data_IF_577830450436
#
_entry.id   IF_577830450436
#
_cell.length_a   1.000
_cell.length_b   1.000
_cell.length_c   1.000
_cell.angle_alpha   90.00
_cell.angle_beta   90.00
_cell.angle_gamma   90.00
#
_symmetry.space_group_name_H-M   'P 1'
#
loop_
_entity.id
_entity.type
_entity.pdbx_description
1 polymer ?
#
# COMPACT_ATOMS: atom_id res chain seq x y z
N UNK A 1 -3.17 7.56 27.30
CA UNK A 1 -4.50 6.89 26.40
C UNK A 1 -4.25 6.07 25.69
N UNK A 2 -4.93 4.64 25.39
CA UNK A 2 -4.76 3.24 24.99
C UNK A 2 -4.95 3.94 23.47
N UNK A 3 -3.79 3.48 22.88
CA UNK A 3 -3.39 3.85 21.01
C UNK A 3 -4.93 2.82 20.42
N UNK A 4 -5.77 3.81 19.64
CA UNK A 4 -6.98 2.98 19.27
C UNK A 4 -6.47 3.12 17.59
N UNK A 5 -6.02 3.72 17.11
CA UNK A 5 -5.40 3.70 15.55
C UNK A 5 -4.59 3.40 15.35
N UNK A 6 -3.94 2.17 14.54
CA UNK A 6 -2.67 2.27 14.12
C UNK A 6 -2.32 2.32 12.85
N UNK A 7 -1.22 3.46 11.78
CA UNK A 7 -1.02 3.97 10.87
C UNK A 7 -0.26 3.33 10.13
N UNK A 8 -0.20 2.62 9.16
CA UNK A 8 0.58 2.20 8.05
C UNK A 8 1.03 3.51 7.05
N UNK A 9 1.74 4.44 7.34
CA UNK A 9 2.07 5.42 6.42
C UNK A 9 2.63 4.75 4.67
N UNK A 10 1.61 4.55 3.33
CA UNK A 10 2.02 3.82 2.89
C UNK A 10 2.26 4.55 1.58
N UNK A 11 3.44 4.73 0.81
CA UNK A 11 3.65 5.13 -0.60
C UNK A 11 4.12 4.63 -1.66
N UNK A 12 3.23 4.78 -2.87
CA UNK A 12 3.37 3.79 -3.40
C UNK A 12 4.63 4.89 -5.02
N UNK A 13 5.58 4.24 -5.35
CA UNK A 13 6.22 4.90 -5.93
C UNK A 13 5.65 5.20 -7.18
N UNK A 14 6.15 5.83 -7.94
CA UNK A 14 4.69 6.16 -9.25
C UNK A 14 5.30 7.55 -9.92
N UNK A 15 4.98 8.01 -11.27
CA UNK A 15 4.72 9.21 -11.48
C UNK A 15 3.25 9.92 -12.36
N UNK A 16 3.37 11.44 -12.36
CA UNK A 16 1.99 11.48 -12.32
C UNK A 16 1.46 11.02 -13.70
N UNK A 17 2.00 10.54 -14.81
CA UNK A 17 1.75 9.74 -16.01
C UNK A 17 1.42 8.48 -16.01
N UNK A 18 1.36 8.31 -15.14
CA UNK A 18 1.05 6.46 -14.58
C UNK A 18 -0.19 6.60 -14.42
N UNK A 19 -1.35 5.34 -14.93
CA UNK A 19 -2.81 4.68 -14.57
C UNK A 19 -3.34 4.23 -15.74
N UNK A 20 -2.73 2.96 -16.42
CA UNK A 20 -3.13 2.78 -17.70
C UNK A 20 -4.11 2.83 -17.30
N UNK A 21 -5.39 2.16 -16.62
CA UNK A 21 -7.03 1.74 -16.16
C UNK A 21 -8.02 2.93 -15.76
N UNK A 22 -7.32 4.14 -15.92
CA UNK A 22 -8.40 5.24 -15.14
C UNK A 22 -8.74 5.92 -16.63
N UNK A 23 -9.96 5.77 -17.18
CA UNK A 23 -10.76 6.19 -18.47
C UNK A 23 -10.57 7.62 -17.97
N UNK A 24 -11.16 8.27 -17.22
CA UNK A 24 -10.53 9.71 -17.17
C UNK A 24 -9.88 10.08 -17.15
N UNK A 25 -8.46 9.96 -17.39
CA UNK A 25 -7.05 10.45 -17.13
C UNK A 25 -6.68 10.36 -18.71
N UNK A 26 -7.18 9.55 -19.22
CA UNK A 26 -6.35 9.55 -20.74
C UNK A 26 -4.97 8.78 -20.70
N UNK A 27 -4.31 7.78 -19.67
CA UNK A 27 -3.27 8.08 -19.62
C UNK A 27 -1.81 7.62 -20.24
N UNK A 28 -1.26 8.28 -20.29
CA UNK A 28 0.29 7.92 -21.35
C UNK A 28 1.02 6.28 -21.38
N UNK A 29 1.87 5.71 -21.99
CA UNK A 29 2.14 4.50 -22.07
C UNK A 29 3.97 5.06 -21.62
N UNK A 30 3.63 6.17 -21.43
CA UNK A 30 5.47 6.84 -21.57
C UNK A 30 6.38 6.05 -20.42
N UNK A 31 7.41 5.79 -20.86
CA UNK A 31 8.64 5.84 -19.57
C UNK A 31 8.15 6.63 -18.55
N UNK A 32 8.30 6.60 -16.48
CA UNK A 32 8.80 7.43 -15.90
C UNK A 32 9.63 8.51 -16.59
N UNK A 33 9.65 9.74 -16.61
CA UNK A 33 10.26 10.72 -16.26
C UNK A 33 11.35 10.77 -15.14
N UNK A 34 12.17 10.02 -14.74
CA UNK A 34 13.46 9.69 -13.77
C UNK A 34 13.69 10.49 -13.07
N UNK A 35 14.59 11.33 -13.75
CA UNK A 35 14.84 12.59 -13.00
C UNK A 35 14.02 13.51 -12.19
N UNK A 36 12.79 13.72 -12.64
CA UNK A 36 11.69 14.10 -11.72
C UNK A 36 11.57 12.92 -10.43
N UNK A 37 10.94 11.92 -10.60
CA UNK A 37 10.56 10.82 -9.99
C UNK A 37 11.94 10.81 -9.15
N UNK A 38 13.02 11.32 -9.28
CA UNK A 38 14.47 10.85 -8.47
C UNK A 38 14.21 12.30 -7.17
N UNK A 39 14.07 12.89 -7.77
CA UNK A 39 12.98 14.54 -7.22
C UNK A 39 12.47 14.30 -6.23
N UNK A 40 11.18 13.35 -6.63
CA UNK A 40 10.02 13.36 -5.38
C UNK A 40 10.47 11.79 -4.70
N UNK A 41 10.96 11.19 -5.26
CA UNK A 41 11.52 10.08 -3.67
C UNK A 41 12.01 10.49 -2.91
N UNK A 42 13.25 11.78 -3.14
CA UNK A 42 13.96 12.18 -2.50
C UNK A 42 13.35 13.06 -0.76
N UNK A 43 11.99 13.78 -1.58
CA UNK A 43 11.31 14.73 -0.78
C UNK A 43 10.38 13.67 0.11
N UNK A 44 9.77 12.44 -0.20
CA UNK A 44 9.55 11.40 0.48
C UNK A 44 9.70 10.71 1.69
N UNK A 45 10.97 10.54 1.27
CA UNK A 45 12.07 10.19 2.54
C UNK A 45 12.18 11.32 3.48
N UNK A 46 11.92 12.63 3.44
CA UNK A 46 12.19 13.70 4.07
C UNK A 46 11.19 13.86 4.96
N UNK A 47 10.13 13.37 4.34
CA UNK A 47 9.06 14.12 4.45
C UNK A 47 8.51 12.65 5.56
N UNK A 48 8.79 11.71 5.13
CA UNK A 48 8.23 10.05 6.34
C UNK A 48 9.17 10.07 7.54
N UNK A 49 10.80 10.71 7.28
CA UNK A 49 11.11 11.21 7.80
C UNK A 49 10.76 11.97 9.27
N UNK A 50 10.20 13.36 8.61
CA UNK A 50 10.03 14.34 9.54
C UNK A 50 8.34 14.01 10.28
N UNK A 51 7.54 13.18 9.24
CA UNK A 51 6.43 13.33 9.96
C UNK A 51 5.90 11.99 10.58
N UNK A 52 6.75 10.62 10.67
CA UNK A 52 6.16 9.54 10.98
C UNK A 52 7.44 8.87 11.94
N UNK A 53 8.73 9.80 11.78
CA UNK A 53 10.17 9.21 12.43
C UNK A 53 10.89 8.65 11.65
N UNK A 54 10.28 7.84 10.18
CA UNK A 54 10.65 7.10 9.33
C UNK A 54 9.58 5.58 9.08
N UNK A 55 8.93 5.51 9.92
CA UNK A 55 8.14 4.50 9.95
C UNK A 55 7.10 4.53 8.60
N UNK A 56 7.56 3.69 8.07
CA UNK A 56 6.37 3.61 6.30
C UNK A 56 6.71 2.26 5.64
N UNK A 57 5.82 2.41 4.82
CA UNK A 57 6.10 1.33 3.59
C UNK A 57 5.83 1.87 2.31
N UNK A 58 7.19 1.58 1.92
CA UNK A 58 7.47 2.12 0.31
C UNK A 58 7.11 1.00 -0.37
N UNK A 59 6.10 1.40 -1.29
CA UNK A 59 5.99 0.29 -2.39
C UNK A 59 6.76 0.33 -3.53
N UNK A 60 7.75 -0.52 -3.51
CA UNK A 60 8.39 -0.52 -5.09
C UNK A 60 8.51 -0.90 -6.58
N UNK A 61 7.70 0.22 -7.26
CA UNK A 61 6.71 0.25 -8.68
C UNK A 61 7.84 -0.92 -9.41
N UNK A 62 7.39 -1.93 -10.10
CA UNK A 62 7.71 -2.67 -11.08
C UNK A 62 6.46 -3.04 -11.93
N UNK A 63 6.81 -2.41 -13.65
CA UNK A 63 5.67 -2.96 -14.01
C UNK A 63 6.01 -3.05 -15.65
N UNK A 64 4.74 -3.50 -16.40
CA UNK A 64 4.95 -3.03 -18.03
C UNK A 64 6.02 -2.48 -18.97
N UNK A 65 5.82 -1.32 -17.87
CA UNK A 65 6.10 0.46 -18.80
C UNK A 65 7.45 0.68 -18.04
N UNK A 66 7.81 0.06 -16.83
CA UNK A 66 9.58 0.44 -16.20
C UNK A 66 9.28 -0.93 -15.26
N UNK A 67 9.95 -1.79 -15.60
CA UNK A 67 10.64 -2.52 -14.76
C UNK A 67 11.24 -2.64 -14.05
N UNK A 68 12.05 -1.69 -14.47
CA UNK A 68 13.73 -2.10 -13.59
C UNK A 68 13.83 -0.81 -12.98
N UNK A 69 13.58 0.73 -13.00
CA UNK A 69 13.64 1.59 -13.20
C UNK A 69 14.44 2.27 -12.23
N UNK A 70 12.98 1.68 -11.37
CA UNK A 70 13.19 1.78 -9.61
C UNK A 70 13.76 1.16 -9.10
N UNK A 71 14.30 -0.28 -9.28
CA UNK A 71 15.07 -0.82 -8.57
C UNK A 71 16.57 -0.52 -9.04
N UNK A 72 17.10 0.41 -9.53
CA UNK A 72 18.10 0.42 -10.25
C UNK A 72 19.02 2.05 -9.38
N UNK A 73 20.19 2.31 -9.33
CA UNK A 73 20.57 3.20 -8.86
C UNK A 73 20.35 4.77 -9.94
N UNK A 74 20.14 5.88 -9.66
CA UNK A 74 20.06 5.96 -7.75
C UNK A 74 19.08 5.61 -7.25
N UNK A 75 17.93 5.12 -7.35
CA UNK A 75 16.88 4.94 -6.52
C UNK A 75 17.36 4.13 -5.28
N UNK A 76 17.75 2.86 -5.45
CA UNK A 76 18.53 1.93 -4.65
C UNK A 76 18.83 2.52 -3.31
N UNK A 77 19.99 3.63 -3.74
CA UNK A 77 20.22 4.64 -2.38
C UNK A 77 19.59 5.41 -1.73
N UNK A 78 18.57 5.52 -2.47
CA UNK A 78 17.31 6.24 -1.64
C UNK A 78 16.76 4.98 -0.59
N UNK A 79 16.18 4.06 -1.48
CA UNK A 79 15.24 2.67 -0.40
C UNK A 79 15.92 2.63 0.55
N UNK A 80 17.34 2.25 0.40
CA UNK A 80 18.44 2.32 1.31
C UNK A 80 18.25 2.71 2.78
N UNK A 81 18.48 4.18 2.49
CA UNK A 81 17.86 5.11 3.02
C UNK A 81 16.78 5.16 3.83
N UNK A 82 15.75 4.82 3.49
CA UNK A 82 14.77 4.32 3.96
C UNK A 82 14.85 3.55 4.68
N UNK A 83 14.99 2.25 4.66
CA UNK A 83 15.21 0.92 5.98
C UNK A 83 15.96 1.45 6.55
N UNK A 84 17.02 2.19 6.35
CA UNK A 84 17.99 3.01 7.71
C UNK A 84 17.02 3.66 8.72
N UNK A 85 16.15 4.55 8.01
CA UNK A 85 15.21 5.16 8.87
C UNK A 85 14.10 4.63 9.44
N UNK A 86 14.08 3.42 9.84
CA UNK A 86 13.00 2.31 10.23
C UNK A 86 11.58 2.44 9.05
N UNK A 87 11.51 2.53 8.03
CA UNK A 87 10.77 2.52 6.59
C UNK A 87 10.82 0.79 6.24
N UNK A 88 9.83 0.51 5.81
CA UNK A 88 9.82 -0.96 4.78
C UNK A 88 9.72 -0.88 3.42
N UNK A 89 10.05 -1.91 2.92
CA UNK A 89 9.98 -1.96 1.09
C UNK A 89 8.89 -3.08 1.00
N UNK A 90 8.38 -2.42 0.12
CA UNK A 90 7.15 -3.60 -0.38
C UNK A 90 7.26 -3.82 -2.01
N UNK A 91 7.27 -5.08 -2.94
CA UNK A 91 7.27 -5.52 -3.74
C UNK A 91 5.74 -4.06 -4.32
N UNK A 92 5.58 -3.87 -5.78
CA UNK A 92 4.38 -2.83 -5.78
C UNK A 92 4.67 -3.04 -7.72
N UNK A 93 3.65 -4.57 -7.73
CA UNK A 93 3.96 -5.05 -9.20
C UNK A 93 2.30 -4.98 -10.01
N UNK A 94 2.21 -3.76 -11.16
CA UNK A 94 1.62 -3.72 -12.02
C UNK A 94 1.62 -3.86 -13.20
N UNK A 95 1.14 -5.09 -13.60
CA UNK A 95 0.85 -5.58 -15.13
C UNK A 95 -0.31 -5.17 -15.62
N UNK A 96 -1.27 -3.98 -15.76
CA UNK A 96 -1.63 -3.07 -16.59
C UNK A 96 -1.38 -3.07 -18.17
N UNK A 97 -2.00 -3.31 -18.80
CA UNK A 97 -1.63 -2.29 -20.02
C UNK A 97 -2.69 -1.38 -20.94
N UNK A 98 -2.49 -0.63 -21.30
CA UNK A 98 -3.16 0.85 -21.54
C UNK A 98 -3.97 0.06 -23.11
N UNK A 99 -5.37 0.27 -23.21
CA UNK A 99 -6.30 -0.48 -23.97
C UNK A 99 -6.02 -2.12 -24.29
N UNK A 100 -5.66 -3.05 -23.24
CA UNK A 100 -5.53 -4.04 -23.64
C UNK A 100 -5.62 -5.26 -22.03
N UNK A 101 -5.94 -4.37 -21.07
CA UNK A 101 -6.44 -4.96 -19.89
C UNK A 101 -4.82 -5.04 -18.97
N UNK A 102 -5.19 -5.61 -18.02
CA UNK A 102 -4.10 -6.63 -17.27
C UNK A 102 -3.41 -7.82 -17.06
N UNK A 103 -2.59 -8.32 -16.96
CA UNK A 103 -1.93 -9.88 -16.52
C UNK A 103 -2.16 -9.83 -15.04
N UNK A 104 -3.03 -9.40 -14.32
CA UNK A 104 -3.04 -9.92 -12.48
C UNK A 104 -3.52 -11.87 -12.40
N UNK A 105 -4.15 -11.64 -13.72
CA UNK A 105 -4.76 -13.07 -13.21
C UNK A 105 -4.24 -13.78 -14.13
N UNK A 106 -2.58 -14.06 -14.76
CA UNK A 106 -2.02 -14.66 -15.22
C UNK A 106 -0.80 -15.41 -14.56
N UNK A 107 -1.11 -16.57 -13.68
CA UNK A 107 -0.66 -16.71 -12.39
C UNK A 107 1.18 -17.10 -13.08
N UNK A 108 1.66 -18.00 -14.04
CA UNK A 108 3.21 -18.58 -14.25
C UNK A 108 3.37 -16.87 -14.72
N UNK A 109 2.68 -15.85 -15.55
CA UNK A 109 3.71 -14.34 -15.35
C UNK A 109 3.56 -13.95 -14.01
N UNK A 110 2.65 -13.82 -13.36
CA UNK A 110 2.88 -12.94 -11.74
C UNK A 110 3.74 -13.45 -10.88
N UNK A 111 3.96 -14.71 -10.99
CA UNK A 111 4.85 -15.73 -10.54
C UNK A 111 6.24 -15.45 -10.93
N UNK A 112 6.14 -15.24 -12.07
CA UNK A 112 7.59 -14.85 -12.67
C UNK A 112 7.89 -13.67 -12.23
N UNK A 113 7.13 -12.31 -12.78
CA UNK A 113 8.00 -11.18 -12.48
C UNK A 113 8.27 -10.36 -10.94
N UNK A 114 7.03 -11.48 -10.37
CA UNK A 114 7.53 -11.13 -8.12
C UNK A 114 8.56 -11.69 -7.57
N UNK A 115 9.16 -13.11 -8.44
CA UNK A 115 10.06 -13.30 -8.01
C UNK A 115 11.05 -13.12 -9.02
N UNK A 116 11.76 -12.66 -9.45
CA UNK A 116 12.21 -11.57 -10.16
C UNK A 116 12.32 -10.60 -9.66
N UNK A 117 11.54 -9.51 -9.65
CA UNK A 117 11.83 -8.38 -8.54
C UNK A 117 12.14 -8.66 -6.90
N UNK A 118 11.70 -9.49 -6.23
CA UNK A 118 12.31 -10.20 -5.25
C UNK A 118 13.76 -10.44 -5.14
N UNK A 119 14.34 -11.27 -5.81
CA UNK A 119 15.50 -11.82 -5.85
C UNK A 119 16.71 -10.95 -6.43
N UNK A 120 15.98 -10.08 -7.24
CA UNK A 120 16.70 -8.69 -7.44
C UNK A 120 17.16 -7.93 -6.63
N UNK A 121 15.86 -7.48 -5.50
CA UNK A 121 16.15 -6.56 -4.22
C UNK A 121 17.13 -6.71 -3.38
N UNK A 122 16.83 -8.41 -2.89
CA UNK A 122 17.44 -9.14 -2.31
C UNK A 122 18.95 -9.02 -2.75
N UNK A 123 19.05 -9.42 -3.50
CA UNK A 123 20.76 -9.37 -4.37
C UNK A 123 21.50 -7.77 -3.97
N UNK A 124 20.63 -7.16 -4.62
CA UNK A 124 21.36 -5.39 -4.00
C UNK A 124 21.09 -5.17 -3.00
N UNK A 125 20.92 -6.16 -1.53
CA UNK A 125 20.68 -5.73 -0.45
C UNK A 125 19.81 -5.08 0.44
N UNK A 126 18.53 -5.23 -0.32
CA UNK A 126 17.59 -4.39 0.18
C UNK A 126 16.62 -5.73 0.60
N UNK A 127 15.85 -5.33 1.36
CA UNK A 127 14.75 -6.28 2.42
C UNK A 127 12.98 -6.45 2.14
N UNK A 128 12.77 -6.54 1.45
CA UNK A 128 11.44 -6.82 0.94
C UNK A 128 11.03 -7.40 1.94
N UNK A 129 9.87 -6.62 2.59
CA UNK A 129 8.70 -7.43 3.98
C UNK A 129 7.36 -7.79 3.60
N UNK A 130 6.64 -7.03 2.39
CA UNK A 130 5.47 -7.29 2.18
C UNK A 130 5.32 -6.82 0.42
N UNK A 131 3.99 -7.08 0.33
CA UNK A 131 3.58 -7.03 -1.22
C UNK A 131 2.68 -6.25 -0.77
N UNK A 132 2.32 -5.31 -2.58
CA UNK A 132 1.07 -4.51 -2.82
C UNK A 132 0.48 -4.61 -4.24
N UNK A 133 -0.59 -4.94 -4.69
CA UNK A 133 -0.42 -5.17 -5.81
C UNK A 133 -1.10 -4.42 -6.74
N UNK A 134 -0.99 -4.09 -7.87
CA UNK A 134 -1.69 -2.52 -8.41
C UNK A 134 -2.81 -2.68 -8.80
N UNK A 135 -3.32 -1.45 -8.52
CA UNK A 135 -4.92 -1.42 -8.61
C UNK A 135 -5.59 -1.79 -7.51
N UNK A 136 -5.10 -2.42 -6.52
CA UNK A 136 -5.62 -3.19 -5.64
C UNK A 136 -6.15 -4.87 -5.88
N UNK A 137 -5.39 -5.43 -6.97
CA UNK A 137 -4.79 -6.60 -7.11
C UNK A 137 -4.60 -7.58 -6.88
N UNK A 138 -5.41 -8.87 -6.57
CA UNK A 138 -4.51 -10.10 -5.44
C UNK A 138 -5.13 -11.16 -6.00
N UNK A 139 -4.58 -12.13 -6.61
CA UNK A 139 -4.82 -13.11 -6.71
C UNK A 139 -5.04 -14.59 -5.83
N UNK A 140 -5.91 -15.61 -5.78
CA UNK A 140 -5.64 -16.61 -4.78
C UNK A 140 -4.44 -17.21 -4.76
N UNK A 141 -3.73 -17.25 -6.18
CA UNK A 141 -1.76 -17.92 -5.59
C UNK A 141 -1.32 -16.77 -5.58
N UNK A 142 -1.03 -15.64 -4.68
CA UNK A 142 0.05 -14.74 -4.31
C UNK A 142 -0.31 -15.24 -2.98
N UNK A 143 -1.04 -15.64 -2.16
CA UNK A 143 -0.46 -16.54 -0.57
C UNK A 143 0.04 -17.26 -0.38
N UNK A 144 -0.08 -18.51 -1.31
CA UNK A 144 1.18 -19.24 -0.87
C UNK A 144 2.32 -18.73 -1.91
N UNK A 145 2.56 -18.03 -2.49
CA UNK A 145 3.59 -17.16 -3.52
C UNK A 145 4.24 -16.49 -2.37
N UNK A 146 3.44 -15.51 -1.65
CA UNK A 146 4.43 -14.48 -0.44
C UNK A 146 5.14 -15.53 0.73
N UNK A 147 4.20 -16.51 1.09
CA UNK A 147 4.42 -17.51 1.69
C UNK A 147 5.99 -18.12 1.58
N UNK A 148 6.04 -19.05 0.11
CA UNK A 148 6.53 -19.05 -0.25
C UNK A 148 8.83 -18.11 -0.23
N UNK A 149 8.17 -16.99 -0.71
CA UNK A 149 9.17 -16.11 -0.61
C UNK A 149 9.37 -15.42 0.68
N UNK A 150 8.97 -15.96 1.80
CA UNK A 150 8.88 -15.42 3.19
C UNK A 150 8.62 -14.07 2.90
N UNK A 151 7.44 -13.60 2.41
CA UNK A 151 7.21 -12.24 2.24
C UNK A 151 5.79 -12.00 3.41
N UNK A 152 5.68 -11.67 4.31
CA UNK A 152 4.85 -11.90 5.70
C UNK A 152 3.79 -10.77 5.56
N UNK A 153 3.62 -9.48 4.58
CA UNK A 153 2.34 -8.65 4.50
C UNK A 153 1.67 -8.63 3.09
N UNK A 154 0.54 -8.03 3.68
CA UNK A 154 0.32 -7.46 2.32
C UNK A 154 -0.54 -6.28 2.49
N UNK A 155 -0.71 -5.12 1.18
CA UNK A 155 -1.41 -4.20 1.31
C UNK A 155 -2.20 -3.58 0.40
N UNK A 156 -2.45 -4.77 -0.13
CA UNK A 156 -3.11 -4.68 -1.27
C UNK A 156 -4.88 -4.05 -1.08
N UNK A 157 -5.49 -4.74 0.32
CA UNK A 157 -7.01 -4.66 0.25
C UNK A 157 -7.42 -3.18 0.54
N UNK A 158 -8.26 -2.91 -0.33
CA UNK A 158 -9.53 -1.71 -0.18
C UNK A 158 -10.63 -2.44 0.03
N UNK A 159 -11.54 -2.50 1.45
CA UNK A 159 -12.44 -3.06 1.55
C UNK A 159 -13.61 -2.38 0.99
N UNK A 160 -14.08 -3.41 0.57
CA UNK A 160 -15.91 -2.88 -0.41
C UNK A 160 -15.26 -2.69 -1.75
N UNK A 161 -14.05 -2.82 -2.18
CA UNK A 161 -13.59 -2.64 -3.62
C UNK A 161 -14.51 -4.22 -4.39
N UNK A 162 -15.15 -3.82 -5.76
CA UNK A 162 -15.24 -5.24 -6.49
C UNK A 162 -15.11 -4.43 -7.91
N UNK A 163 -14.07 -4.78 -8.44
CA UNK A 163 -13.66 -4.44 -9.28
C UNK A 163 -12.77 -5.81 -10.65
N UNK A 164 -13.29 -7.16 -10.66
CA UNK A 164 -12.99 -7.98 -11.49
C UNK A 164 -12.23 -8.02 -12.06
N UNK A 165 -12.64 -7.74 -13.07
CA UNK A 165 -11.61 -7.43 -14.38
C UNK A 165 -10.20 -6.67 -14.00
N UNK A 166 -9.84 -6.22 -12.74
CA UNK A 166 -8.69 -5.92 -12.42
C UNK A 166 -7.84 -7.22 -11.09
N UNK A 167 -8.72 -8.77 -11.10
CA UNK A 167 -8.55 -9.16 -9.74
C UNK A 167 -8.42 -8.30 -8.43
N UNK A 168 -9.47 -7.27 -8.25
CA UNK A 168 -9.46 -6.43 -7.15
C UNK A 168 -10.48 -6.68 -6.80
N UNK A 169 -11.10 -7.37 -6.30
CA UNK A 169 -12.77 -8.27 -5.36
C UNK A 169 -12.09 -8.25 -3.61
N UNK A 170 -12.43 -6.85 -2.55
CA UNK A 170 -12.57 -7.16 -1.66
C UNK A 170 -13.88 -6.91 -0.40
N UNK A 171 -14.85 -7.56 -1.35
CA UNK A 171 -15.95 -7.72 -0.49
C UNK A 171 -15.96 -8.76 0.59
N UNK A 172 -17.04 -7.98 1.51
CA UNK A 172 -16.88 -8.70 3.14
C UNK A 172 -15.52 -8.90 3.91
N UNK A 173 -14.24 -8.13 3.25
CA UNK A 173 -12.91 -8.37 3.85
C UNK A 173 -13.46 -7.38 5.22
N UNK A 174 -12.56 -7.72 6.93
CA UNK A 174 -12.29 -6.98 7.88
C UNK A 174 -11.70 -5.51 7.55
N UNK A 175 -12.37 -4.75 8.13
CA UNK A 175 -11.57 -3.05 8.07
C UNK A 175 -10.70 -3.01 9.18
N UNK A 176 -9.71 -3.82 9.55
CA UNK A 176 -8.71 -3.93 10.43
C UNK A 176 -8.23 -5.00 9.95
N UNK A 177 -6.73 -5.09 10.09
CA UNK A 177 -5.73 -5.65 9.75
C UNK A 177 -6.48 -7.05 10.24
N UNK A 178 -5.85 -8.10 8.91
CA UNK A 178 -6.05 -9.68 9.70
C UNK A 178 -5.18 -10.73 9.21
N UNK A 179 -4.93 -11.73 9.06
CA UNK A 179 -4.59 -12.85 8.27
C UNK A 179 -5.07 -13.48 7.49
N UNK A 180 -4.72 -13.80 6.13
CA UNK A 180 -5.28 -14.73 5.28
C UNK A 180 -5.26 -15.43 5.25
N UNK A 181 -6.66 -16.76 4.73
CA UNK A 181 -6.53 -18.22 4.38
C UNK A 181 -5.49 -17.99 3.26
N UNK A 182 -4.86 -19.16 3.61
CA UNK A 182 -3.81 -19.85 2.47
C UNK A 182 -4.50 -19.89 1.12
N UNK A 183 -5.91 -20.74 0.90
CA UNK A 183 -6.38 -21.22 0.30
C UNK A 183 -7.43 -20.31 -0.47
N UNK A 184 -8.33 -19.85 0.25
CA UNK A 184 -9.39 -18.71 0.20
C UNK A 184 -9.24 -18.13 -0.98
N UNK A 185 -10.56 -18.23 -2.31
CA UNK A 185 -10.55 -17.29 -2.95
C UNK A 185 -11.04 -15.90 -3.00
N UNK A 186 -11.85 -15.65 -2.40
CA UNK A 186 -12.31 -14.57 -1.72
C UNK A 186 -11.30 -13.82 -0.61
N UNK A 187 -10.40 -14.07 -0.27
CA UNK A 187 -9.53 -13.68 0.71
C UNK A 187 -9.58 -13.23 2.16
N UNK A 188 -10.87 -14.27 2.34
CA UNK A 188 -11.35 -14.24 4.15
C UNK A 188 -10.31 -14.50 4.77
N UNK A 189 -10.14 -14.23 6.24
CA UNK A 189 -9.57 -14.51 7.34
C UNK A 189 -10.18 -16.28 7.57
N UNK A 190 -9.40 -17.05 7.89
CA UNK A 190 -9.78 -18.30 8.29
C UNK A 190 -8.82 -19.30 9.34
N UNK A 191 -9.35 -19.49 10.59
CA UNK A 191 -8.64 -20.21 11.31
C UNK A 191 -8.16 -21.55 11.37
N UNK A 192 -8.28 -22.33 10.70
CA UNK A 192 -8.14 -23.00 10.54
C UNK A 192 -6.90 -23.67 9.09
N UNK A 193 -7.04 -22.63 8.30
CA UNK A 193 -6.11 -22.32 7.10
C UNK A 193 -5.44 -21.06 7.22
N UNK A 194 -5.11 -20.39 8.52
CA UNK A 194 -4.47 -18.91 8.78
C UNK A 194 -3.21 -19.76 7.71
N UNK A 195 -2.64 -18.17 7.14
CA UNK A 195 -1.48 -18.05 6.27
C UNK A 195 -0.85 -17.32 7.39
N UNK A 196 0.50 -17.60 7.04
CA UNK A 196 1.27 -16.35 7.24
C UNK A 196 1.37 -14.79 6.73
N UNK A 197 0.94 -14.89 6.10
CA UNK A 197 0.47 -13.17 5.22
C UNK A 197 -0.57 -12.65 6.17
N UNK A 198 0.01 -11.55 6.87
CA UNK A 198 -1.17 -10.71 7.63
C UNK A 198 -1.39 -9.41 6.75
N UNK A 199 -2.60 -9.21 6.15
CA UNK A 199 -3.38 -8.12 5.29
C UNK A 199 -3.24 -7.26 6.22
N UNK A 200 -2.82 -5.61 5.77
CA UNK A 200 -3.12 -4.69 6.58
C UNK A 200 -4.20 -3.50 5.36
N UNK A 201 -5.78 -3.54 5.39
CA UNK A 201 -6.81 -2.65 4.41
C UNK A 201 -6.39 -1.41 4.92
N UNK A 202 -6.67 -0.23 3.86
CA UNK A 202 -6.74 0.34 3.36
C UNK A 202 -8.01 1.00 4.07
N UNK A 203 -7.39 2.09 5.06
CA UNK A 203 -8.88 2.90 6.01
C UNK A 203 -9.65 3.44 5.07
N UNK A 204 -10.99 2.82 5.71
CA UNK A 204 -11.92 3.10 4.76
C UNK A 204 -13.31 3.17 5.48
N UNK A 205 -13.98 4.32 5.06
CA UNK A 205 -15.64 4.61 5.85
C UNK A 205 -16.49 3.55 5.81
N UNK A 206 -16.33 2.13 5.07
CA UNK A 206 -17.48 1.51 5.07
C UNK A 206 -18.23 1.66 4.29
N UNK A 207 -18.56 2.76 3.51
CA UNK A 207 -19.20 2.66 2.15
C UNK A 207 -18.97 2.27 1.05
N UNK A 208 -16.96 1.48 0.81
CA UNK A 208 -16.61 0.71 0.08
C UNK A 208 -17.07 1.53 -1.82
N UNK A 209 -16.33 0.61 -2.47
CA UNK A 209 -16.81 0.63 -3.90
C UNK A 209 -16.04 1.64 -4.87
N UNK A 210 -15.17 2.80 -4.11
CA UNK A 210 -14.95 3.88 -4.96
C UNK A 210 -13.46 4.91 -4.12
N UNK A 211 -12.86 5.16 -5.06
CA UNK A 211 -11.75 5.78 -4.30
C UNK A 211 -11.64 6.90 -3.58
N UNK A 212 -13.07 7.51 -3.18
CA UNK A 212 -13.53 8.63 -2.35
C UNK A 212 -13.46 8.43 -0.88
N UNK A 213 -14.14 6.83 -0.78
CA UNK A 213 -14.56 6.23 0.65
C UNK A 213 -13.31 5.47 1.20
N UNK A 214 -12.07 6.08 0.84
CA UNK A 214 -10.49 5.32 0.88
C UNK A 214 -10.02 6.50 1.86
N UNK A 215 -9.11 6.48 2.31
CA UNK A 215 -7.50 6.97 2.90
C UNK A 215 -7.17 6.72 1.36
N UNK A 216 -7.26 7.26 1.05
CA UNK A 216 -5.91 7.95 -0.38
C UNK A 216 -5.86 9.36 -0.41
N UNK A 217 -5.15 9.77 -0.09
CA UNK A 217 -4.78 10.47 0.71
C UNK A 217 -4.85 12.40 -0.68
N UNK A 218 -3.93 11.60 -1.66
CA UNK A 218 -3.76 11.97 -2.83
C UNK A 218 -4.83 12.46 -3.86
N UNK A 219 -5.94 11.77 -3.93
CA UNK A 219 -6.44 11.20 -4.91
C UNK A 219 -7.41 12.53 -5.42
N UNK A 220 -7.31 12.79 -6.24
CA UNK A 220 -7.83 14.38 -6.95
C UNK A 220 -9.07 14.86 -6.41
N UNK A 221 -9.82 13.27 -6.63
CA UNK A 221 -11.23 14.04 -6.43
C UNK A 221 -11.57 13.90 -4.71
N UNK A 222 -10.84 13.82 -3.89
CA UNK A 222 -10.90 14.07 -2.24
C UNK A 222 -10.14 15.10 -1.44
N UNK A 223 -10.31 15.67 -0.79
CA UNK A 223 -10.14 16.62 0.09
C UNK A 223 -9.33 16.65 1.37
N UNK A 224 -9.16 17.11 2.27
CA UNK A 224 -8.44 17.15 3.66
C UNK A 224 -9.69 16.61 4.89
N UNK A 225 -11.03 17.26 4.37
CA UNK A 225 -11.74 16.87 4.96
C UNK A 225 -12.89 15.56 5.06
N UNK A 226 -12.74 15.34 3.94
CA UNK A 226 -13.44 13.96 3.26
C UNK A 226 -11.89 12.75 3.96
N UNK A 227 -10.68 12.94 4.02
CA UNK A 227 -9.76 12.34 4.62
C UNK A 227 -10.47 12.54 5.99
N UNK A 228 -10.39 13.31 6.78
CA UNK A 228 -10.91 13.79 8.48
C UNK A 228 -11.93 12.61 8.67
N UNK A 229 -12.85 12.84 7.66
CA UNK A 229 -14.41 12.54 7.72
C UNK A 229 -14.24 10.55 7.88
N UNK A 230 -13.11 9.95 7.17
CA UNK A 230 -12.90 8.79 6.58
C UNK A 230 -12.14 8.14 8.34
N UNK A 231 -11.00 8.84 8.66
CA UNK A 231 -10.33 8.47 9.69
C UNK A 231 -11.19 8.75 10.93
N UNK A 232 -12.04 9.68 11.00
CA UNK A 232 -13.05 9.71 12.18
C UNK A 232 -13.74 8.34 12.20
N UNK A 233 -14.63 7.86 11.19
CA UNK A 233 -15.10 6.71 10.84
C UNK A 233 -14.37 5.38 11.49
N UNK A 234 -13.01 5.47 10.67
CA UNK A 234 -12.21 4.18 11.31
C UNK A 234 -11.92 4.13 13.32
N UNK A 235 -11.70 5.42 13.67
CA UNK A 235 -11.86 5.84 15.14
C UNK A 235 -12.98 5.29 15.55
N UNK A 236 -14.63 5.60 15.01
CA UNK A 236 -15.50 5.33 15.94
C UNK A 236 -15.73 3.96 15.53
N UNK A 237 -14.79 2.91 14.55
CA UNK A 237 -15.35 1.89 14.91
C UNK A 237 -14.45 0.85 15.74
N UNK A 238 -13.33 1.83 16.16
CA UNK A 238 -12.31 1.22 16.96
C UNK A 238 -12.38 1.09 18.36
N UNK A 239 -13.70 2.27 18.78
CA UNK A 239 -14.11 2.72 20.12
C UNK A 239 -15.38 1.90 20.07
N UNK A 240 -16.38 1.21 19.23
CA UNK A 240 -17.36 0.91 19.25
C UNK A 240 -17.03 -0.92 19.20
N UNK A 241 -16.30 -1.17 18.72
CA UNK A 241 -15.82 -2.80 19.08
C UNK A 241 -14.70 -2.88 19.47
N UNK A 242 -14.42 -1.91 20.50
CA UNK A 242 -13.35 -2.15 22.29
C UNK A 242 -12.11 -2.88 21.37
N UNK A 243 -11.68 -2.46 20.43
CA UNK A 243 -10.46 -3.13 19.57
C UNK A 243 -9.94 -2.18 18.81
N UNK A 244 -8.75 -2.05 18.82
CA UNK A 244 -7.97 -1.10 18.05
C UNK A 244 -7.64 -1.60 16.58
N UNK A 245 -7.82 -0.26 15.58
CA UNK A 245 -7.80 -0.70 14.16
C UNK A 245 -6.51 -0.28 13.49
N UNK A 246 -5.78 -1.23 12.84
CA UNK A 246 -4.75 -1.46 11.95
C UNK A 246 -5.17 -1.44 10.33
N UNK A 247 -4.94 0.09 10.11
CA UNK A 247 -4.90 -0.03 8.83
C UNK A 247 -4.06 0.67 7.90
N UNK A 248 -3.69 1.11 6.63
CA UNK A 248 -2.58 1.67 6.07
C UNK A 248 -3.20 3.06 5.64
N UNK A 249 -2.86 4.40 5.15
CA UNK A 249 -2.77 5.20 4.01
C UNK A 249 -2.42 5.24 3.15
N UNK A 250 -2.82 5.86 1.51
CA UNK A 250 -2.20 5.66 0.49
C UNK A 250 -1.68 6.92 -0.18
N UNK A 251 -0.60 7.38 -0.04
CA UNK A 251 -0.18 8.41 -1.25
C UNK A 251 0.65 7.83 -2.32
N UNK A 252 1.02 8.64 -3.27
CA UNK A 252 1.97 8.85 -4.08
C UNK A 252 3.29 9.66 -4.20
N UNK A 253 4.41 9.41 -4.73
CA UNK A 253 5.78 9.56 -4.86
C UNK A 253 5.42 10.65 -5.93
N UNK A 254 4.47 10.48 -7.07
CA UNK A 254 4.44 11.90 -7.99
C UNK A 254 3.48 12.83 -7.04
N UNK A 255 3.03 13.51 -5.95
CA UNK A 255 2.60 14.15 -5.44
C UNK A 255 3.23 14.92 -4.23
N UNK A 256 4.47 14.89 -4.65
CA UNK A 256 5.31 15.22 -3.82
C UNK A 256 6.32 16.35 -4.18
N UNK A 257 5.95 16.65 -5.79
CA UNK A 257 6.16 17.78 -6.24
C UNK A 257 5.13 19.10 -6.49
N UNK A 258 4.18 18.45 -5.63
CA UNK A 258 2.32 19.60 -5.69
C UNK A 258 2.11 20.09 -4.24
N UNK A 259 2.96 21.45 -3.94
CA UNK A 259 2.71 21.92 -2.42
C UNK A 259 1.03 21.89 -1.64
N UNK A 260 0.13 21.42 -2.51
CA UNK A 260 -1.13 21.44 -1.89
C UNK A 260 -1.56 20.22 -1.52
N UNK A 261 -0.74 19.01 -2.02
CA UNK A 261 -0.65 17.59 -1.77
C UNK A 261 -0.17 16.97 -0.39
N UNK A 262 1.33 18.01 -0.65
CA UNK A 262 2.50 18.02 0.88
C UNK A 262 1.47 18.33 1.63
N UNK A 263 1.06 20.05 1.75
CA UNK A 263 0.10 20.17 2.79
C UNK A 263 -1.06 19.70 3.30
N UNK A 264 -1.36 19.38 2.14
CA UNK A 264 -2.43 18.02 2.76
C UNK A 264 -2.63 17.09 3.54
N UNK A 265 -1.31 16.11 2.86
CA UNK A 265 -0.66 15.38 3.80
C UNK A 265 -0.23 15.50 5.45
N UNK A 266 0.53 16.29 5.56
CA UNK A 266 0.69 16.96 6.70
C UNK A 266 -0.13 17.56 7.83
N UNK A 267 -1.08 17.96 6.91
CA UNK A 267 -2.19 18.99 8.37
C UNK A 267 -3.18 17.20 8.41
N UNK A 268 -2.99 16.70 7.63
CA UNK A 268 -4.27 15.25 8.04
C UNK A 268 -2.99 14.10 8.97
N UNK A 269 -1.79 14.19 8.60
CA UNK A 269 -0.80 13.47 9.84
C UNK A 269 -0.92 13.81 11.22
N UNK A 270 -0.94 15.33 11.15
CA UNK A 270 -1.21 15.95 12.38
C UNK A 270 -2.87 15.98 13.16
N UNK A 271 -3.67 15.92 12.10
CA UNK A 271 -5.25 15.46 12.90
C UNK A 271 -5.23 14.27 13.35
N UNK A 272 -4.41 13.10 12.02
CA UNK A 272 -4.74 11.47 12.84
C UNK A 272 -4.16 11.65 14.27
N UNK A 273 -2.91 11.87 14.72
CA UNK A 273 -1.91 12.06 15.51
C UNK A 273 -2.45 12.97 16.80
N UNK A 274 -2.99 13.99 17.21
CA UNK A 274 -4.05 14.98 17.47
C UNK A 274 -5.18 13.68 18.17
N UNK A 275 -5.46 12.98 17.51
CA UNK A 275 -6.91 12.08 17.57
C UNK A 275 -5.96 11.08 18.06
N UNK A 276 -4.96 10.86 18.32
CA UNK A 276 -4.47 9.67 19.30
C UNK A 276 -4.19 8.13 18.62
N UNK A 277 -4.47 8.51 16.78
CA UNK A 277 -3.34 7.47 15.84
C UNK A 277 -1.76 7.38 16.36
N UNK A 278 -1.38 6.09 15.89
CA UNK A 278 0.22 6.09 15.66
C UNK A 278 0.87 5.49 14.55
N UNK A 279 1.38 6.44 14.17
CA UNK A 279 2.30 5.99 12.72
C UNK A 279 3.09 4.31 13.18
N UNK A 280 3.17 3.74 12.38
CA UNK A 280 4.20 2.19 12.30
C UNK A 280 4.34 2.03 11.02
N UNK A 281 5.16 1.24 11.16
CA UNK A 281 5.98 0.49 9.73
C UNK A 281 4.93 -1.00 9.71
N UNK A 282 4.87 -1.40 9.12
CA UNK A 282 4.51 -3.04 8.60
C UNK A 282 4.61 -3.79 9.50
N UNK A 283 5.98 -4.29 9.90
CA UNK A 283 5.73 -5.47 10.61
C UNK A 283 6.05 -4.95 11.98
N UNK A 284 6.02 -3.60 12.77
CA UNK A 284 5.32 -3.17 13.34
C UNK A 284 3.96 -3.69 13.42
N UNK A 285 2.98 -3.04 13.04
CA UNK A 285 2.15 -3.69 12.93
C UNK A 285 0.84 -4.95 13.57
N UNK A 286 2.11 -6.14 12.77
CA UNK A 286 1.63 -7.42 12.71
C UNK A 286 2.20 -7.56 14.05
N UNK A 287 3.04 -7.34 14.66
CA UNK A 287 3.02 -7.40 15.84
C UNK A 287 2.37 -6.59 17.13
N UNK A 288 1.69 -6.02 16.77
CA UNK A 288 0.80 -5.40 17.27
C UNK A 288 -0.32 -6.19 17.54
N UNK A 289 -0.93 -6.23 16.18
CA UNK A 289 -1.88 -7.84 16.16
C UNK A 289 -1.85 -8.93 16.67
N UNK A 290 -0.80 -9.54 16.48
CA UNK A 290 -0.57 -10.50 16.98
C UNK A 290 -0.46 -10.73 18.88
N UNK A 291 0.24 -9.26 19.14
CA UNK A 291 -0.17 -9.10 20.87
C UNK A 291 -1.67 -8.85 21.29
N UNK A 292 -2.68 -8.20 20.56
CA UNK A 292 -4.16 -7.64 20.88
C UNK A 292 -4.50 -8.88 20.45
N UNK A 293 -4.46 -10.26 20.06
CA UNK A 293 -5.46 -11.13 19.78
C UNK A 293 -4.72 -12.44 20.66
N UNK A 294 -3.94 -12.41 21.39
CA UNK A 294 -3.03 -13.56 22.37
C UNK A 294 -4.17 -13.46 23.47
#
# INVERSE_FOLDING_TARGET
>A
METLVYIVPSIDVSWDGFGPLNPGKNYSVTPPPLDECLKDAELIVELLKELHEGKSALTIFSGTYCRNEFMRPPFTEIWNRIEKQGGEILLHTHEETAGNGTHHGEESHMKSVIRYQFDFLKEIGLHPVGYRGGLYAYCSFLTPLLEELGIPIDLSSAPGCNKPEREAVWDNIPYSAFFLSRNDPNRLPCEEEKSQVFEIPLGADGEGGENINFLYIDYVDSDLENSKRIYDVVLSRARNENCPQIIYTLFHTFSAHKPRMIERYKQFVDYTQKNGAQAVNPTEARKIYESISS
#
